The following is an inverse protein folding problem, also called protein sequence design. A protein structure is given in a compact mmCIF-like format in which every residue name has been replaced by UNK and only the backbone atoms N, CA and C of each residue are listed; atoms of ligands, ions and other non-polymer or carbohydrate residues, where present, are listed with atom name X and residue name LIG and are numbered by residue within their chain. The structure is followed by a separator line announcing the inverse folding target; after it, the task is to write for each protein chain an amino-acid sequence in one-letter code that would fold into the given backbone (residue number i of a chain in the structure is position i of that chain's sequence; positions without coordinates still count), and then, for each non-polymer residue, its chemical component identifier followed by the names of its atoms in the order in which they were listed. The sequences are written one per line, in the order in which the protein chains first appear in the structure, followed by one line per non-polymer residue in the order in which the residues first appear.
data_IF_169082892884
#
_entry.id   IF_169082892884
#
_cell.length_a   1.000
_cell.length_b   1.000
_cell.length_c   1.000
_cell.angle_alpha   90.00
_cell.angle_beta   90.00
_cell.angle_gamma   90.00
#
_symmetry.space_group_name_H-M   'P 1'
#
loop_
_entity.id
_entity.type
_entity.pdbx_description
1 polymer ?
#
# COMPACT_ATOMS: atom_id res chain seq x y z
N UNK A 1 13.12 -8.80 -24.47
CA UNK A 1 11.73 -7.66 -24.39
C UNK A 1 11.64 -6.58 -23.24
N UNK A 2 11.40 -5.62 -23.66
CA UNK A 2 11.21 -4.77 -22.46
C UNK A 2 9.88 -4.68 -21.75
N UNK A 3 9.74 -4.63 -20.66
CA UNK A 3 8.65 -4.68 -19.58
C UNK A 3 7.70 -3.66 -19.91
N UNK A 4 6.43 -3.66 -19.66
CA UNK A 4 5.87 -2.71 -19.75
C UNK A 4 5.88 -1.38 -18.64
N UNK A 5 6.18 -1.73 -17.51
CA UNK A 5 7.43 -0.31 -16.83
C UNK A 5 8.79 0.22 -17.36
N UNK A 6 8.91 -0.36 -18.21
CA UNK A 6 10.73 0.11 -18.61
C UNK A 6 10.33 0.77 -20.01
N UNK A 7 8.71 0.75 -20.67
CA UNK A 7 8.68 1.41 -21.54
C UNK A 7 8.03 2.52 -21.50
N UNK A 8 7.27 2.70 -20.37
CA UNK A 8 6.81 3.91 -19.47
C UNK A 8 7.54 4.80 -19.07
N UNK A 9 8.60 4.21 -18.25
CA UNK A 9 9.69 5.28 -17.97
C UNK A 9 10.30 6.14 -18.78
N UNK A 10 10.58 4.83 -19.97
CA UNK A 10 11.29 5.66 -21.45
C UNK A 10 10.49 6.96 -21.79
N UNK A 11 9.00 6.94 -21.71
CA UNK A 11 8.36 7.99 -22.26
C UNK A 11 8.14 8.75 -21.20
N UNK A 12 8.38 8.80 -19.95
CA UNK A 12 7.99 9.63 -18.73
C UNK A 12 9.31 9.49 -17.52
N UNK A 13 10.25 9.84 -18.13
CA UNK A 13 11.80 9.67 -17.27
C UNK A 13 11.24 10.31 -15.57
N UNK A 14 10.05 11.63 -15.43
CA UNK A 14 10.12 12.34 -14.65
C UNK A 14 9.26 11.49 -13.47
N UNK A 15 8.61 10.03 -13.73
CA UNK A 15 8.28 9.02 -12.58
C UNK A 15 8.81 8.06 -12.39
N UNK A 16 10.10 7.79 -12.98
CA UNK A 16 11.65 7.10 -12.72
C UNK A 16 12.10 7.97 -11.51
N UNK A 17 11.70 9.25 -11.39
CA UNK A 17 12.90 9.70 -10.77
C UNK A 17 11.86 10.34 -8.90
N UNK A 18 10.52 10.54 -9.76
CA UNK A 18 9.78 10.26 -8.45
C UNK A 18 9.82 8.94 -7.67
N UNK A 19 9.43 7.60 -8.02
CA UNK A 19 9.56 6.50 -7.65
C UNK A 19 11.39 6.32 -6.85
N UNK A 20 12.10 7.11 -7.45
CA UNK A 20 13.32 6.86 -6.85
C UNK A 20 13.58 7.60 -5.45
N UNK A 21 12.31 8.55 -5.30
CA UNK A 21 12.80 9.56 -3.66
C UNK A 21 11.82 8.82 -2.91
N UNK A 22 11.22 8.04 -2.99
CA UNK A 22 10.35 6.73 -2.23
C UNK A 22 10.41 5.56 -2.50
N UNK A 23 11.27 5.03 -2.40
CA UNK A 23 11.69 3.41 -3.02
C UNK A 23 10.70 2.75 -1.89
N UNK A 24 10.96 2.75 -0.72
CA UNK A 24 11.05 1.57 0.77
C UNK A 24 9.26 2.26 1.21
N UNK A 25 8.85 3.42 0.31
CA UNK A 25 7.80 4.12 0.69
C UNK A 25 6.51 3.01 -0.28
N UNK A 26 6.94 3.28 -1.70
CA UNK A 26 6.80 2.70 -2.90
C UNK A 26 6.57 0.81 -2.55
N UNK A 27 7.42 0.82 -2.17
CA UNK A 27 7.21 -1.22 -1.87
C UNK A 27 6.27 -1.58 -0.44
N UNK A 28 6.27 -0.43 -0.03
CA UNK A 28 5.75 -0.99 1.70
C UNK A 28 3.90 -0.52 0.94
N UNK A 29 3.60 0.38 0.10
CA UNK A 29 2.37 0.97 -0.08
C UNK A 29 1.87 -0.18 -1.62
N UNK A 30 2.72 -0.69 -1.82
CA UNK A 30 2.15 -1.94 -2.49
C UNK A 30 2.06 -3.21 -2.25
N UNK A 31 2.87 -3.56 -1.26
CA UNK A 31 2.61 -4.63 -0.33
C UNK A 31 1.31 -4.98 0.25
N UNK A 32 0.95 -3.59 1.29
CA UNK A 32 -0.43 -3.40 1.83
C UNK A 32 -1.61 -3.19 0.78
N UNK A 33 -1.40 -2.95 -0.43
CA UNK A 33 -2.20 -2.91 -1.21
C UNK A 33 -2.39 -4.24 -1.74
N UNK A 34 -1.39 -5.30 -2.28
CA UNK A 34 -1.58 -6.40 -2.33
C UNK A 34 -2.30 -7.32 -1.44
N UNK A 35 -1.55 -7.21 0.11
CA UNK A 35 -2.20 -7.77 1.12
C UNK A 35 -4.00 -7.52 1.24
N UNK A 36 -4.20 -6.03 1.28
CA UNK A 36 -5.81 -5.82 0.84
C UNK A 36 -6.50 -6.14 -0.08
N UNK A 37 -6.20 -6.42 -1.26
CA UNK A 37 -6.30 -6.60 -2.67
C UNK A 37 -6.69 -8.64 -2.47
N UNK A 38 -5.40 -8.86 -1.97
CA UNK A 38 -5.69 -10.70 -2.04
C UNK A 38 -6.65 -11.36 -0.75
N UNK A 39 -7.49 -9.99 0.23
CA UNK A 39 -8.55 -10.56 0.98
C UNK A 39 -9.42 -10.06 0.80
N UNK A 40 -9.92 -9.59 -0.52
CA UNK A 40 -10.90 -8.55 -0.91
C UNK A 40 -11.56 -7.45 -0.18
N UNK A 41 -10.87 -6.78 0.79
CA UNK A 41 -10.97 -5.83 1.14
C UNK A 41 -11.09 -4.42 0.69
N UNK A 42 -12.02 -3.35 0.70
CA UNK A 42 -11.98 -1.80 0.57
C UNK A 42 -11.25 -1.20 2.01
N UNK A 43 -10.72 -0.24 1.66
CA UNK A 43 -9.77 0.81 2.18
C UNK A 43 -11.03 1.29 3.73
N UNK A 44 -12.14 1.41 3.55
CA UNK A 44 -12.96 2.08 4.18
C UNK A 44 -13.48 0.67 5.35
N UNK A 45 -12.96 -0.69 4.97
CA UNK A 45 -13.16 -1.86 5.62
C UNK A 45 -11.93 -1.83 6.49
N UNK A 46 -10.81 -1.73 5.86
CA UNK A 46 -9.48 -2.18 6.54
C UNK A 46 -9.76 -0.69 8.00
N UNK A 47 -10.37 0.36 7.23
CA UNK A 47 -10.04 1.18 8.60
C UNK A 47 -11.07 0.96 9.82
N UNK A 48 -12.48 0.26 9.19
CA UNK A 48 -13.16 -0.26 10.32
C UNK A 48 -12.64 -1.23 10.75
N UNK A 49 -12.12 -2.26 10.38
CA UNK A 49 -11.48 -3.37 11.26
C UNK A 49 -10.19 -3.01 11.93
N UNK A 50 -8.99 -1.95 11.76
CA UNK A 50 -7.86 -1.79 12.01
C UNK A 50 -7.96 -0.41 12.92
N UNK A 51 -9.38 -0.23 13.10
CA UNK A 51 -10.17 1.00 14.18
C UNK A 51 -8.76 2.30 13.58
N UNK A 52 -8.05 2.16 12.64
CA UNK A 52 -7.68 3.30 11.72
C UNK A 52 -8.74 4.40 11.23
N UNK A 53 -8.19 5.48 11.07
CA UNK A 53 -9.30 6.38 10.26
C UNK A 53 -8.92 6.09 8.66
N UNK A 54 -9.61 6.39 8.09
CA UNK A 54 -9.55 6.50 6.62
C UNK A 54 -8.17 6.69 6.13
N UNK A 55 -8.32 7.92 6.75
CA UNK A 55 -6.58 9.17 6.29
C UNK A 55 -5.21 8.28 6.59
N UNK A 56 -5.39 7.41 7.53
CA UNK A 56 -4.03 6.61 8.32
C UNK A 56 -4.22 5.31 6.96
N UNK A 57 -5.28 4.92 6.95
CA UNK A 57 -5.05 4.03 5.73
C UNK A 57 -4.90 3.94 4.47
N UNK A 58 -5.20 5.19 3.83
CA UNK A 58 -4.55 6.50 2.85
C UNK A 58 -3.31 6.29 2.71
N UNK A 59 -2.82 7.16 4.17
CA UNK A 59 -1.54 7.28 3.78
C UNK A 59 -0.80 5.84 4.03
N UNK A 60 -1.26 4.81 4.44
CA UNK A 60 -0.33 3.59 4.11
C UNK A 60 -0.22 3.28 3.00
N UNK A 61 -1.31 3.48 2.16
CA UNK A 61 -1.28 3.14 0.85
C UNK A 61 -0.32 3.81 -0.28
N UNK A 62 -0.46 4.97 0.31
CA UNK A 62 0.47 6.28 -0.14
C UNK A 62 1.59 5.87 -0.93
N UNK A 63 1.71 6.00 -2.91
CA UNK A 63 3.02 5.93 -2.96
C UNK A 63 4.29 7.09 -2.82
N UNK A 64 3.90 8.21 -2.45
CA UNK A 64 4.48 9.38 -1.90
C UNK A 64 4.76 9.65 -0.97
N UNK A 65 5.14 10.60 -0.33
CA UNK A 65 4.87 11.66 1.12
C UNK A 65 5.57 10.87 2.33
N UNK A 66 5.45 11.04 3.42
CA UNK A 66 5.91 10.15 4.71
C UNK A 66 5.61 9.27 5.05
N UNK A 67 6.40 8.74 5.47
CA UNK A 67 6.33 6.77 5.77
C UNK A 67 5.40 6.42 7.02
N UNK A 68 4.21 6.13 6.70
CA UNK A 68 3.11 5.61 7.76
C UNK A 68 4.21 4.76 9.11
N UNK A 69 3.54 5.47 10.34
CA UNK A 69 4.05 5.26 11.46
C UNK A 69 4.02 3.52 11.59
N UNK A 70 5.16 2.62 11.98
CA UNK A 70 5.35 1.56 12.20
C UNK A 70 4.13 0.48 13.08
N UNK A 71 2.99 1.51 13.71
CA UNK A 71 2.05 1.30 14.81
C UNK A 71 0.80 1.03 13.69
N UNK A 72 0.70 2.19 12.75
CA UNK A 72 -0.29 2.16 11.35
C UNK A 72 0.36 1.13 10.90
N UNK A 73 1.21 0.68 10.50
CA UNK A 73 1.42 -0.71 9.55
C UNK A 73 1.06 -2.04 10.57
N UNK A 74 1.15 -1.93 11.55
CA UNK A 74 1.07 -3.33 12.05
C UNK A 74 -0.30 -3.21 12.38
N UNK A 75 -1.43 -2.40 13.00
CA UNK A 75 -2.40 -2.36 12.99
C UNK A 75 -3.22 -2.78 11.66
N UNK A 76 -2.92 -2.33 10.49
CA UNK A 76 -3.63 -2.58 9.16
C UNK A 76 -3.29 -4.23 9.07
N UNK A 77 -1.91 -4.57 8.73
CA UNK A 77 -1.56 -5.75 8.99
C UNK A 77 -2.33 -7.38 9.70
N UNK A 78 -2.64 -6.69 10.99
CA UNK A 78 -3.19 -7.17 11.68
C UNK A 78 -4.51 -7.13 11.58
N UNK A 79 -5.54 -6.23 10.76
CA UNK A 79 -6.78 -6.07 10.50
C UNK A 79 -7.10 -7.32 9.25
N UNK A 80 -6.14 -7.29 8.10
CA UNK A 80 -6.03 -8.39 7.42
C UNK A 80 -5.98 -9.56 7.29
N UNK A 81 -5.08 -10.04 8.43
CA UNK A 81 -4.48 -11.36 9.02
C UNK A 81 -5.89 -12.25 9.83
N UNK A 82 -6.47 -11.26 10.71
CA UNK A 82 -7.69 -11.63 11.65
C UNK A 82 -8.73 -11.84 10.18
N UNK A 83 -8.74 -10.99 9.33
CA UNK A 83 -9.98 -10.93 7.84
C UNK A 83 -9.88 -12.24 7.79
N UNK A 84 -8.85 -12.74 6.88
CA UNK A 84 -8.64 -13.65 6.36
C UNK A 84 -8.91 -15.05 7.23
N UNK A 85 -8.25 -15.09 8.54
CA UNK A 85 -7.96 -15.95 9.85
C UNK A 85 -9.19 -16.41 10.02
N UNK A 86 -10.75 -15.35 9.85
CA UNK A 86 -12.40 -16.01 10.21
C UNK A 86 -12.60 -16.33 9.15
N UNK A 87 -11.99 -16.40 7.82
CA UNK A 87 -12.94 -17.30 6.54
C UNK A 87 -12.46 -18.59 6.20
N UNK A 88 -11.26 -18.86 6.41
CA UNK A 88 -10.62 -20.40 6.67
C UNK A 88 -10.97 -21.67 7.40
#
# INVERSE_FOLDING_TARGET
MKNFRDKMLEVRPEIAEREAEFPDKIDLAMELRALRDAADLSQEEIASLSELSLGDVLACEALTGEMPAPDLVAAYRTAVHKHTSLQA
#
